data_IF_339209756363
#
_entry.id   IF_339209756363
#
_cell.length_a   1.000
_cell.length_b   1.000
_cell.length_c   1.000
_cell.angle_alpha   90.00
_cell.angle_beta   90.00
_cell.angle_gamma   90.00
#
_symmetry.space_group_name_H-M   'P 1'
#
loop_
_entity.id
_entity.type
_entity.pdbx_description
1 polymer ?
#
# COMPACT_ATOMS: atom_id res chain seq x y z
N UNK A 1 51.64 -33.88 -15.28
CA UNK A 1 50.18 -33.93 -15.67
C UNK A 1 50.08 -33.12 -16.30
N UNK A 2 49.87 -33.25 -18.19
CA UNK A 2 49.96 -32.00 -18.96
C UNK A 2 48.11 -30.90 -18.58
N UNK A 3 48.21 -30.42 -18.06
CA UNK A 3 46.64 -29.81 -17.87
C UNK A 3 46.18 -29.47 -19.78
N UNK A 4 45.35 -30.22 -20.01
CA UNK A 4 44.94 -29.41 -21.47
C UNK A 4 44.97 -27.99 -21.38
N UNK A 5 44.87 -27.54 -22.44
CA UNK A 5 45.04 -26.27 -23.04
C UNK A 5 43.60 -25.53 -23.31
N UNK A 6 42.52 -26.38 -22.72
CA UNK A 6 41.37 -26.35 -23.15
C UNK A 6 40.27 -26.58 -21.61
N UNK A 7 40.76 -26.92 -20.56
CA UNK A 7 39.94 -27.10 -19.57
C UNK A 7 39.37 -25.89 -18.96
N UNK A 8 37.76 -25.91 -18.82
CA UNK A 8 37.43 -24.74 -18.49
C UNK A 8 36.11 -25.36 -17.22
N UNK A 9 36.14 -24.60 -16.80
CA UNK A 9 35.15 -24.31 -15.57
C UNK A 9 33.58 -24.35 -16.27
N UNK A 10 32.64 -25.13 -16.29
CA UNK A 10 31.32 -25.09 -16.58
C UNK A 10 29.99 -24.29 -15.78
N UNK A 11 30.49 -24.60 -14.45
CA UNK A 11 29.43 -24.36 -13.16
C UNK A 11 30.56 -24.49 -11.87
N UNK A 12 30.07 -23.39 -11.83
CA UNK A 12 30.10 -23.18 -9.87
C UNK A 12 29.14 -22.86 -8.90
N UNK A 13 29.02 -23.32 -7.83
CA UNK A 13 27.63 -23.62 -6.45
C UNK A 13 28.38 -23.49 -5.67
N UNK A 14 27.55 -23.24 -4.64
CA UNK A 14 27.36 -23.72 -3.25
C UNK A 14 26.85 -24.90 -2.87
N UNK A 15 27.23 -25.92 -2.07
CA UNK A 15 26.61 -26.97 -1.58
C UNK A 15 25.39 -27.10 -0.95
N UNK A 16 25.44 -26.22 -0.41
CA UNK A 16 23.79 -25.23 0.29
C UNK A 16 22.97 -24.44 0.20
N UNK A 17 22.06 -24.02 0.39
CA UNK A 17 21.67 -22.79 -0.10
C UNK A 17 22.33 -21.40 0.91
N UNK A 18 22.82 -21.73 2.47
CA UNK A 18 23.62 -20.65 3.23
C UNK A 18 24.52 -21.21 3.85
N UNK A 19 25.55 -20.94 4.20
CA UNK A 19 26.58 -21.64 5.32
C UNK A 19 26.81 -20.28 6.34
N UNK A 20 26.55 -20.73 7.98
CA UNK A 20 26.99 -19.68 9.12
C UNK A 20 28.71 -19.63 8.74
N UNK A 21 28.96 -18.66 9.51
CA UNK A 21 30.00 -18.06 10.31
C UNK A 21 31.19 -19.50 11.39
N UNK A 22 30.56 -20.54 11.36
CA UNK A 22 31.09 -21.63 12.67
C UNK A 22 30.95 -22.48 11.20
N UNK A 23 30.90 -22.53 10.33
CA UNK A 23 31.03 -24.12 8.95
C UNK A 23 31.71 -24.24 8.79
N UNK A 24 32.26 -25.25 8.01
CA UNK A 24 33.26 -24.58 6.21
C UNK A 24 32.54 -25.11 5.32
N UNK A 25 33.10 -24.35 4.78
CA UNK A 25 32.58 -23.91 3.40
C UNK A 25 33.67 -24.58 1.77
N UNK A 26 32.57 -24.81 0.93
CA UNK A 26 33.27 -26.00 -0.16
C UNK A 26 32.32 -25.35 -1.15
N UNK A 27 33.16 -25.16 -2.60
CA UNK A 27 32.39 -24.46 -4.01
C UNK A 27 32.78 -26.03 -4.46
N UNK A 28 31.21 -26.57 -5.19
CA UNK A 28 31.15 -27.62 -5.95
C UNK A 28 31.30 -27.29 -7.17
N UNK A 29 30.69 -28.00 -8.46
CA UNK A 29 30.83 -27.24 -10.10
C UNK A 29 31.51 -28.53 -11.32
N UNK A 30 31.55 -28.31 -11.75
CA UNK A 30 32.02 -29.19 -13.11
C UNK A 30 32.87 -28.33 -14.07
N UNK A 31 33.66 -29.19 -14.80
CA UNK A 31 34.50 -28.86 -16.05
C UNK A 31 34.70 -29.96 -17.17
N UNK A 32 35.16 -29.57 -18.48
CA UNK A 32 35.01 -30.38 -19.43
C UNK A 32 36.03 -31.41 -19.89
N UNK A 33 37.02 -31.27 -18.77
CA UNK A 33 38.21 -32.28 -19.29
C UNK A 33 38.36 -33.80 -18.99
N UNK A 34 37.90 -33.45 -16.65
CA UNK A 34 38.37 -34.27 -16.21
C UNK A 34 39.83 -34.26 -15.59
N UNK A 35 39.96 -34.49 -14.11
CA UNK A 35 41.06 -34.92 -13.50
C UNK A 35 42.05 -33.65 -13.68
N UNK A 36 41.11 -32.34 -13.50
CA UNK A 36 42.58 -31.52 -13.37
C UNK A 36 42.35 -30.57 -12.36
N UNK A 37 43.29 -29.99 -12.29
CA UNK A 37 42.94 -28.76 -10.19
C UNK A 37 42.27 -27.68 -10.64
N UNK A 38 41.44 -27.87 -10.14
CA UNK A 38 40.56 -26.41 -9.84
C UNK A 38 40.46 -25.59 -8.83
N UNK A 39 40.87 -24.22 -9.50
CA UNK A 39 41.02 -23.19 -8.28
C UNK A 39 40.13 -22.36 -8.35
N UNK A 40 39.22 -21.53 -6.80
CA UNK A 40 37.91 -21.01 -6.83
C UNK A 40 38.69 -19.72 -5.96
N UNK A 41 38.64 -18.53 -6.83
CA UNK A 41 39.29 -17.11 -6.46
C UNK A 41 37.89 -16.49 -5.92
N UNK A 42 37.98 -16.12 -4.39
CA UNK A 42 37.13 -15.55 -4.06
C UNK A 42 37.15 -14.26 -3.47
N UNK A 43 36.99 -13.46 -4.22
CA UNK A 43 37.53 -11.88 -4.18
C UNK A 43 36.21 -11.35 -3.52
N UNK A 44 36.60 -10.22 -2.23
CA UNK A 44 35.81 -9.51 -1.42
C UNK A 44 35.37 -8.04 -1.95
N UNK A 45 34.83 -6.97 -1.13
CA UNK A 45 34.33 -6.04 -1.50
C UNK A 45 35.54 -4.86 -1.68
N UNK A 46 36.58 -5.26 -0.97
CA UNK A 46 37.82 -4.37 -1.31
C UNK A 46 38.67 -4.81 -2.19
N UNK A 47 38.04 -5.58 -3.42
CA UNK A 47 39.29 -6.35 -4.34
C UNK A 47 40.02 -7.63 -3.66
N UNK A 48 40.31 -7.82 -2.99
CA UNK A 48 41.06 -9.08 -1.83
C UNK A 48 40.93 -10.62 -2.54
N UNK A 49 41.46 -11.44 -2.50
CA UNK A 49 41.06 -12.75 -2.83
C UNK A 49 41.29 -13.31 -2.12
N UNK A 50 40.85 -14.46 -1.72
CA UNK A 50 41.59 -15.85 -1.24
C UNK A 50 41.18 -17.21 -1.80
N UNK A 51 42.28 -17.93 -2.25
CA UNK A 51 41.92 -18.63 -2.91
C UNK A 51 41.89 -20.28 -2.40
N UNK A 52 40.73 -21.14 -2.90
CA UNK A 52 40.45 -22.41 -2.41
C UNK A 52 41.11 -23.25 -3.83
N UNK A 53 41.10 -24.53 -3.44
CA UNK A 53 40.92 -25.68 -4.97
C UNK A 53 40.68 -26.84 -4.50
N UNK A 54 40.63 -27.93 -5.11
CA UNK A 54 40.11 -28.84 -5.80
C UNK A 54 40.48 -29.75 -6.92
N UNK A 55 40.75 -30.78 -7.10
CA UNK A 55 40.78 -31.54 -8.14
C UNK A 55 39.53 -32.18 -8.60
N UNK A 56 38.95 -32.05 -9.90
CA UNK A 56 38.14 -32.40 -10.65
C UNK A 56 37.99 -34.20 -10.33
N UNK A 57 37.36 -34.92 -10.55
CA UNK A 57 37.24 -36.48 -10.91
C UNK A 57 37.34 -36.71 -12.67
N UNK A 58 36.99 -37.95 -12.83
CA UNK A 58 37.41 -38.28 -14.45
C UNK A 58 36.38 -37.69 -15.09
N UNK A 59 35.19 -37.35 -14.76
CA UNK A 59 34.10 -37.06 -15.82
C UNK A 59 33.99 -35.00 -15.24
N UNK A 60 34.54 -34.77 -14.37
CA UNK A 60 35.19 -33.68 -14.51
C UNK A 60 33.70 -32.81 -13.59
N UNK A 61 33.54 -33.70 -12.07
CA UNK A 61 33.13 -32.78 -10.91
C UNK A 61 34.06 -32.67 -9.98
N UNK A 62 33.90 -31.37 -9.42
CA UNK A 62 35.20 -31.02 -8.52
C UNK A 62 34.31 -30.44 -7.00
N UNK A 63 35.26 -30.93 -6.00
CA UNK A 63 34.53 -30.27 -4.78
C UNK A 63 36.39 -29.61 -4.15
N UNK A 64 36.05 -28.27 -4.10
CA UNK A 64 37.08 -27.39 -3.11
C UNK A 64 37.33 -28.02 -2.12
N UNK A 65 38.70 -27.90 -1.25
CA UNK A 65 39.11 -28.28 -0.06
C UNK A 65 38.17 -27.76 0.63
N UNK A 66 37.32 -27.90 1.91
CA UNK A 66 36.46 -27.17 3.05
C UNK A 66 37.22 -26.43 3.95
N UNK A 67 36.75 -24.74 3.80
CA UNK A 67 37.84 -24.12 4.36
C UNK A 67 36.80 -23.43 5.33
N UNK A 68 36.71 -22.87 6.79
CA UNK A 68 36.03 -21.83 7.95
C UNK A 68 35.24 -20.96 6.89
N UNK A 69 34.28 -20.58 7.20
CA UNK A 69 33.59 -19.57 6.74
C UNK A 69 34.34 -18.11 7.10
N UNK A 70 34.50 -17.96 8.71
CA UNK A 70 35.43 -16.78 9.07
C UNK A 70 36.78 -16.78 8.54
N UNK A 71 37.48 -17.55 7.53
CA UNK A 71 38.80 -17.46 6.70
C UNK A 71 38.39 -16.38 5.88
N UNK A 72 37.11 -16.79 4.92
CA UNK A 72 37.50 -16.81 3.66
C UNK A 72 36.48 -15.21 4.17
N UNK A 73 35.33 -15.29 4.52
CA UNK A 73 34.57 -14.00 5.01
C UNK A 73 34.51 -13.00 5.67
N UNK A 74 35.16 -11.94 5.37
CA UNK A 74 35.97 -10.70 6.77
C UNK A 74 35.13 -9.63 7.09
N UNK A 75 34.33 -9.27 5.91
CA UNK A 75 33.72 -7.75 5.85
C UNK A 75 32.00 -8.25 5.42
N UNK A 76 31.23 -7.76 6.27
CA UNK A 76 29.89 -7.85 5.73
C UNK A 76 29.80 -6.93 4.12
N UNK A 77 29.04 -7.75 2.77
CA UNK A 77 28.46 -7.18 1.65
C UNK A 77 29.05 -8.21 0.84
N UNK A 78 29.43 -7.69 -0.52
CA UNK A 78 29.06 -8.69 -1.82
C UNK A 78 30.83 -9.21 -2.08
N UNK A 79 30.62 -10.37 -2.48
CA UNK A 79 31.73 -11.29 -2.77
C UNK A 79 31.83 -12.17 -4.22
N UNK A 80 32.72 -11.93 -5.13
CA UNK A 80 32.61 -12.52 -6.38
C UNK A 80 33.72 -13.99 -6.15
N UNK A 81 33.40 -15.34 -6.22
CA UNK A 81 34.15 -16.09 -6.40
C UNK A 81 34.12 -17.23 -7.49
N UNK A 82 34.73 -16.96 -8.41
CA UNK A 82 35.31 -17.27 -9.63
C UNK A 82 36.62 -18.45 -9.74
N UNK A 83 35.60 -19.68 -10.24
CA UNK A 83 36.51 -21.17 -10.53
C UNK A 83 36.96 -20.90 -12.16
N UNK A 84 38.68 -21.18 -12.14
CA UNK A 84 38.83 -21.79 -13.29
C UNK A 84 40.00 -22.80 -12.40
N UNK A 85 40.37 -23.38 -13.84
CA UNK A 85 41.49 -23.81 -13.93
C UNK A 85 43.11 -23.47 -14.21
N UNK A 86 42.66 -22.53 -15.65
CA UNK A 86 44.36 -22.11 -15.81
C UNK A 86 44.24 -20.45 -15.69
N UNK A 87 42.96 -20.06 -16.16
CA UNK A 87 43.25 -18.03 -16.56
C UNK A 87 42.26 -18.27 -15.98
N UNK A 88 42.51 -17.06 -15.10
CA UNK A 88 41.01 -16.73 -14.09
C UNK A 88 40.32 -16.07 -15.26
N UNK A 89 40.63 -15.19 -16.28
CA UNK A 89 39.84 -14.28 -16.86
C UNK A 89 38.96 -15.63 -17.87
N UNK A 90 38.91 -16.59 -18.05
CA UNK A 90 38.00 -17.79 -18.58
C UNK A 90 37.34 -18.41 -17.62
N UNK A 91 37.05 -17.88 -16.61
CA UNK A 91 36.73 -18.65 -15.16
C UNK A 91 34.75 -18.46 -15.15
N UNK A 92 34.46 -19.23 -14.31
CA UNK A 92 33.03 -19.44 -14.43
C UNK A 92 32.57 -18.51 -12.62
N UNK A 93 31.75 -17.37 -12.54
CA UNK A 93 31.71 -16.76 -11.15
C UNK A 93 30.08 -17.02 -10.87
N UNK A 94 30.09 -16.98 -9.75
CA UNK A 94 28.59 -16.30 -8.92
C UNK A 94 29.26 -15.29 -8.14
N UNK A 95 27.80 -14.95 -7.67
CA UNK A 95 28.04 -13.94 -6.85
C UNK A 95 27.76 -14.38 -5.62
N UNK A 96 28.14 -13.68 -4.12
CA UNK A 96 27.99 -14.40 -3.20
C UNK A 96 27.29 -12.80 -1.76
N UNK A 97 26.63 -13.11 -1.10
CA UNK A 97 26.54 -11.76 -0.07
C UNK A 97 26.87 -12.89 1.45
N UNK A 98 27.57 -11.93 1.67
CA UNK A 98 27.85 -12.20 3.49
C UNK A 98 27.19 -11.30 4.12
N UNK A 99 26.44 -11.69 5.59
CA UNK A 99 25.37 -10.31 5.91
C UNK A 99 25.96 -10.31 7.41
N UNK A 100 27.08 -10.92 7.89
CA UNK A 100 27.88 -10.62 8.81
C UNK A 100 27.40 -12.10 9.78
N UNK A 101 26.76 -12.64 9.87
CA UNK A 101 26.11 -14.11 10.50
C UNK A 101 26.04 -15.29 9.58
N UNK A 102 26.29 -15.61 8.06
CA UNK A 102 26.13 -16.45 7.45
C UNK A 102 26.29 -16.03 5.58
N UNK A 103 26.94 -16.48 4.80
CA UNK A 103 26.99 -16.37 3.24
C UNK A 103 26.27 -17.33 2.76
N UNK A 104 25.35 -16.42 1.62
CA UNK A 104 24.75 -17.31 0.54
C UNK A 104 24.63 -16.97 -1.14
N UNK A 105 24.45 -17.60 -2.14
CA UNK A 105 24.71 -17.32 -3.29
C UNK A 105 23.74 -16.24 -3.31
N UNK A 106 24.29 -15.26 -4.03
CA UNK A 106 23.22 -14.44 -4.89
C UNK A 106 22.64 -14.76 -6.18
N UNK A 107 21.25 -15.06 -6.00
CA UNK A 107 21.02 -15.53 -7.84
C UNK A 107 20.92 -14.91 -8.70
N UNK A 108 21.39 -15.60 -9.88
CA UNK A 108 21.67 -15.16 -11.88
C UNK A 108 20.15 -14.66 -12.01
N UNK A 109 19.36 -14.21 -11.23
CA UNK A 109 17.99 -13.57 -11.90
C UNK A 109 17.64 -12.55 -11.30
N UNK A 110 16.70 -11.20 -12.18
CA UNK A 110 15.82 -10.10 -11.72
C UNK A 110 15.15 -10.34 -11.12
N UNK A 111 15.20 -10.07 -9.65
CA UNK A 111 13.68 -10.13 -8.69
C UNK A 111 12.63 -9.19 -9.72
N UNK A 112 11.65 -9.57 -10.18
CA UNK A 112 10.81 -8.48 -10.73
C UNK A 112 9.24 -8.73 -10.61
N UNK A 113 8.60 -7.73 -9.93
CA UNK A 113 6.66 -7.98 -10.21
C UNK A 113 6.36 -7.58 -11.35
N UNK A 114 5.26 -8.61 -12.19
CA UNK A 114 4.30 -8.22 -13.23
C UNK A 114 3.79 -7.23 -12.67
N UNK A 115 3.12 -5.88 -13.30
CA UNK A 115 2.16 -4.71 -13.10
C UNK A 115 1.07 -5.30 -12.68
N UNK A 116 0.84 -4.39 -11.60
CA UNK A 116 -0.90 -5.07 -10.79
C UNK A 116 -1.75 -4.10 -11.04
N UNK A 117 -2.91 -4.28 -12.26
CA UNK A 117 -3.70 -3.25 -12.85
C UNK A 117 -4.33 -2.60 -11.51
N UNK A 118 -4.83 -1.49 -11.42
CA UNK A 118 -5.56 -0.56 -10.66
C UNK A 118 -6.97 -1.73 -10.31
N UNK A 119 -7.57 -1.17 -9.55
CA UNK A 119 -8.97 -2.13 -9.20
C UNK A 119 -10.14 -0.90 -8.94
N UNK A 120 -11.24 -1.23 -8.99
CA UNK A 120 -12.42 -0.56 -7.96
C UNK A 120 -13.10 -1.72 -7.46
N UNK A 121 -13.81 -1.67 -6.35
CA UNK A 121 -14.47 -2.78 -5.02
C UNK A 121 -15.21 -1.85 -4.76
N UNK A 122 -16.91 -2.50 -4.38
CA UNK A 122 -17.92 -1.71 -3.45
C UNK A 122 -17.45 -1.80 -1.89
N UNK A 123 -17.97 -1.33 -1.00
CA UNK A 123 -17.65 -2.23 0.21
C UNK A 123 -18.40 -3.47 0.32
N UNK A 124 -18.47 -3.75 1.13
CA UNK A 124 -18.17 -5.56 1.94
C UNK A 124 -18.51 -6.36 0.36
N UNK A 125 -17.66 -5.80 -0.49
CA UNK A 125 -17.71 -6.98 -2.02
C UNK A 125 -15.93 -7.47 -1.68
N UNK A 126 -15.68 -8.80 -2.00
CA UNK A 126 -13.95 -9.51 -1.30
C UNK A 126 -13.11 -8.81 -3.33
N UNK A 127 -12.66 -8.04 -3.08
CA UNK A 127 -11.26 -8.20 -4.46
C UNK A 127 -10.19 -9.26 -3.99
N UNK A 128 -9.62 -9.66 -4.95
CA UNK A 128 -8.70 -10.65 -4.89
C UNK A 128 -7.77 -10.58 -6.06
N UNK A 129 -6.40 -10.59 -6.20
CA UNK A 129 -5.83 -10.56 -7.38
C UNK A 129 -3.98 -11.93 -6.80
N UNK A 130 -3.38 -12.15 -7.93
CA UNK A 130 -2.31 -12.72 -7.43
C UNK A 130 -1.25 -12.24 -7.76
N UNK A 131 -0.35 -11.50 -7.57
CA UNK A 131 1.01 -11.15 -7.32
C UNK A 131 1.77 -12.22 -8.20
N UNK A 132 2.94 -12.24 -9.06
CA UNK A 132 3.38 -13.08 -9.84
C UNK A 132 4.83 -11.83 -10.65
N UNK A 133 5.84 -13.50 -10.56
CA UNK A 133 7.43 -12.29 -10.85
C UNK A 133 7.24 -12.46 -12.70
N UNK A 134 8.02 -11.65 -13.48
CA UNK A 134 8.58 -11.83 -14.31
C UNK A 134 8.84 -13.26 -14.78
N UNK A 135 9.62 -13.32 -14.05
CA UNK A 135 10.25 -14.44 -14.16
C UNK A 135 10.00 -15.65 -13.40
N UNK A 136 9.10 -17.06 -13.87
CA UNK A 136 8.16 -17.67 -13.79
C UNK A 136 9.12 -18.97 -12.94
N UNK A 137 10.08 -18.78 -13.05
CA UNK A 137 11.07 -19.82 -12.90
C UNK A 137 11.66 -19.88 -11.47
N UNK A 138 11.93 -18.93 -11.06
CA UNK A 138 12.26 -17.64 -9.46
C UNK A 138 10.98 -18.63 -8.31
N UNK A 139 11.82 -19.24 -7.22
CA UNK A 139 11.34 -19.99 -6.55
C UNK A 139 11.90 -19.50 -5.04
N UNK A 140 10.36 -20.15 -3.65
CA UNK A 140 11.02 -19.45 -2.64
C UNK A 140 10.85 -17.98 -2.29
N UNK A 141 10.03 -17.27 -3.22
CA UNK A 141 9.68 -16.06 -2.85
C UNK A 141 8.62 -15.35 -1.89
N UNK A 142 8.64 -14.55 -1.35
CA UNK A 142 8.35 -14.17 0.32
C UNK A 142 7.63 -13.11 -0.42
N UNK A 143 5.89 -13.10 -0.41
CA UNK A 143 5.15 -11.74 -0.97
C UNK A 143 4.97 -11.33 0.88
N UNK A 144 5.03 -10.09 0.50
CA UNK A 144 4.57 -9.20 1.56
C UNK A 144 3.87 -8.12 1.41
N UNK A 145 3.29 -7.33 2.57
CA UNK A 145 2.46 -5.65 1.56
C UNK A 145 3.00 -4.98 2.86
N UNK A 146 2.94 -3.43 2.67
CA UNK A 146 2.98 -1.87 3.31
C UNK A 146 2.06 -1.06 2.78
N UNK A 147 1.88 -0.16 4.17
CA UNK A 147 0.50 0.13 4.09
C UNK A 147 -0.84 0.07 3.52
N UNK A 148 -0.73 -1.40 4.03
CA UNK A 148 -2.51 -1.95 3.23
C UNK A 148 -3.43 -1.32 4.06
N UNK A 149 -4.41 -1.32 3.24
CA UNK A 149 -5.64 -1.03 4.17
C UNK A 149 -5.90 -1.95 5.34
N UNK A 150 -6.80 -1.89 6.10
CA UNK A 150 -6.87 -2.78 7.18
C UNK A 150 -7.78 -3.78 7.26
N UNK A 151 -7.46 -4.97 7.10
CA UNK A 151 -8.37 -6.15 7.01
C UNK A 151 -7.67 -6.81 5.82
N UNK A 152 -6.60 -6.23 5.06
CA UNK A 152 -6.19 -6.79 3.83
C UNK A 152 -4.95 -7.56 4.01
N UNK A 153 -5.27 -8.70 3.13
CA UNK A 153 -3.85 -10.18 3.86
C UNK A 153 -3.55 -10.72 2.30
N UNK A 154 -2.58 -10.83 2.41
CA UNK A 154 -1.48 -11.27 0.77
C UNK A 154 -0.95 -12.55 1.49
N UNK A 155 -1.13 -14.02 0.81
CA UNK A 155 -0.66 -15.08 1.31
C UNK A 155 0.80 -14.95 0.90
N UNK A 156 1.99 -15.74 1.81
CA UNK A 156 3.27 -15.02 1.31
C UNK A 156 3.91 -16.10 0.75
N UNK A 157 3.60 -17.13 0.07
CA UNK A 157 4.21 -18.04 -0.76
C UNK A 157 3.62 -18.06 -2.06
N UNK A 158 2.05 -17.45 -2.16
CA UNK A 158 1.41 -18.29 -3.29
C UNK A 158 0.99 -15.96 -3.87
N UNK A 159 1.34 -15.32 -3.14
CA UNK A 159 1.09 -13.55 -3.60
C UNK A 159 -0.37 -13.71 -3.98
N UNK A 160 -1.26 -14.42 -3.19
CA UNK A 160 -2.66 -14.18 -3.42
C UNK A 160 -3.20 -13.30 -2.50
N UNK A 161 -3.74 -11.72 -2.80
CA UNK A 161 -3.96 -11.19 -2.49
C UNK A 161 -5.82 -10.99 -2.00
N UNK A 162 -6.35 -10.83 -0.92
CA UNK A 162 -7.15 -11.06 -0.20
C UNK A 162 -7.69 -9.62 0.44
N UNK A 163 -8.94 -9.04 0.00
CA UNK A 163 -9.29 -7.74 1.33
C UNK A 163 -10.72 -7.53 0.53
N UNK A 164 -11.89 -7.45 2.12
CA UNK A 164 -13.03 -7.10 1.70
C UNK A 164 -13.27 -5.83 2.99
N UNK A 165 -13.23 -4.65 2.30
CA UNK A 165 -13.54 -3.10 2.98
C UNK A 165 -14.75 -3.14 3.78
N UNK A 166 -14.54 -3.13 4.55
CA UNK A 166 -15.76 -2.87 5.50
C UNK A 166 -16.51 -1.55 4.86
N UNK A 167 -17.63 -1.15 5.82
CA UNK A 167 -18.64 0.27 5.69
C UNK A 167 -17.67 1.06 6.23
N UNK A 168 -16.68 1.11 6.58
CA UNK A 168 -16.22 2.02 7.35
C UNK A 168 -14.53 3.05 5.79
N UNK A 169 -15.01 1.74 4.79
CA UNK A 169 -13.50 2.09 4.32
C UNK A 169 -14.76 3.05 2.57
N UNK A 170 -15.61 2.85 2.80
CA UNK A 170 -16.15 4.08 1.78
C UNK A 170 -16.97 4.94 2.42
N UNK A 171 -17.06 5.80 1.40
CA UNK A 171 -17.48 7.55 1.76
C UNK A 171 -18.65 7.83 0.48
N UNK A 172 -18.84 9.39 0.86
CA UNK A 172 -19.66 9.63 -0.08
C UNK A 172 -19.03 9.54 -1.41
N UNK A 173 -18.23 9.65 -1.45
CA UNK A 173 -17.39 9.61 -3.14
C UNK A 173 -16.54 8.24 -2.78
N UNK A 174 -15.80 7.77 -3.79
CA UNK A 174 -14.67 6.80 -4.19
C UNK A 174 -13.58 7.14 -3.26
N UNK A 175 -13.08 6.25 -2.51
CA UNK A 175 -11.49 6.23 -1.69
C UNK A 175 -10.53 5.32 -2.37
N UNK A 176 -9.50 6.00 -3.07
CA UNK A 176 -8.14 5.18 -3.51
C UNK A 176 -7.37 4.90 -2.17
N UNK A 177 -7.17 3.69 -2.32
CA UNK A 177 -6.51 3.05 -1.10
C UNK A 177 -4.65 2.80 -1.94
N UNK A 178 -4.04 3.26 -1.59
CA UNK A 178 -2.53 3.24 -2.24
C UNK A 178 -1.72 2.67 -0.98
N UNK A 179 -1.18 1.37 -1.59
CA UNK A 179 -0.40 0.16 -0.86
C UNK A 179 0.77 -0.35 -1.60
N UNK A 180 1.54 -0.81 -1.20
CA UNK A 180 3.03 -1.71 -1.63
C UNK A 180 2.63 -3.29 -1.89
N UNK A 181 2.97 -3.82 -2.73
CA UNK A 181 2.99 -5.61 -2.69
C UNK A 181 4.52 -5.60 -3.35
N UNK A 182 5.04 -6.45 -1.58
CA UNK A 182 6.68 -6.50 -1.76
C UNK A 182 6.73 -8.13 -2.36
N UNK A 183 7.96 -8.28 -3.25
CA UNK A 183 8.47 -9.52 -3.17
C UNK A 183 9.75 -9.82 -2.28
N UNK A 184 9.98 -10.23 -1.60
CA UNK A 184 11.48 -11.02 -1.25
C UNK A 184 11.90 -12.22 -1.70
N UNK A 185 13.64 -12.27 -2.21
CA UNK A 185 14.11 -13.48 -2.56
C UNK A 185 15.48 -13.49 -2.56
N UNK A 186 16.07 -14.02 -1.47
CA UNK A 186 17.60 -14.24 -1.00
C UNK A 186 17.54 -12.64 -0.58
N UNK A 187 18.75 -11.68 -1.03
CA UNK A 187 18.99 -10.77 -1.15
C UNK A 187 18.19 -9.39 -2.09
N UNK A 188 17.57 -9.75 -2.62
CA UNK A 188 17.02 -9.44 -3.85
C UNK A 188 15.34 -8.60 -3.12
N UNK A 189 15.09 -7.78 -3.53
CA UNK A 189 13.51 -6.80 -2.81
C UNK A 189 13.02 -6.32 -4.02
N UNK A 190 11.80 -6.55 -4.66
CA UNK A 190 11.05 -5.89 -5.62
C UNK A 190 9.79 -5.63 -4.99
N UNK A 191 9.08 -4.17 -5.92
CA UNK A 191 7.96 -3.31 -5.02
C UNK A 191 7.05 -3.22 -5.98
N UNK A 192 6.03 -3.63 -5.84
CA UNK A 192 4.74 -2.94 -7.32
C UNK A 192 3.91 -2.10 -6.06
N UNK A 193 3.56 -0.87 -6.98
CA UNK A 193 2.55 0.09 -6.28
C UNK A 193 0.97 -0.55 -6.83
N UNK A 194 0.22 -0.47 -5.77
CA UNK A 194 -0.81 -1.50 -6.12
C UNK A 194 -2.07 0.24 -5.53
N UNK A 195 -3.45 0.53 -6.88
CA UNK A 195 -4.49 1.45 -5.97
C UNK A 195 -5.87 0.29 -6.28
N UNK A 196 -6.42 0.32 -5.24
CA UNK A 196 -7.81 -0.02 -5.11
C UNK A 196 -8.94 1.28 -4.67
N UNK A 197 -9.51 1.31 -5.74
CA UNK A 197 -11.00 2.53 -5.36
C UNK A 197 -11.50 1.87 -4.84
N UNK A 198 -12.29 2.03 -3.61
CA UNK A 198 -13.62 1.72 -2.54
C UNK A 198 -14.39 2.72 -3.26
N UNK A 199 -15.34 2.25 -4.15
CA UNK A 199 -16.72 2.74 -4.82
C UNK A 199 -17.70 3.37 -3.50
N UNK A 200 -17.99 4.67 -3.73
CA UNK A 200 -19.13 5.39 -2.44
C UNK A 200 -19.73 4.33 -2.13
N UNK A 201 -20.24 4.01 -0.94
CA UNK A 201 -21.49 3.41 -0.44
C UNK A 201 -22.24 3.92 -0.02
N UNK A 202 -22.45 5.30 -0.08
CA UNK A 202 -23.96 6.46 -0.19
C UNK A 202 -24.13 6.82 -1.36
N UNK A 203 -25.12 6.08 -1.94
CA UNK A 203 -25.77 7.50 -3.36
C UNK A 203 -26.57 8.52 -2.09
N UNK A 204 -26.37 9.63 -2.77
CA UNK A 204 -27.48 10.25 -2.06
C UNK A 204 -29.02 10.00 -2.92
N UNK A 205 -30.08 9.75 -1.78
CA UNK A 205 -31.19 9.58 -2.34
C UNK A 205 -31.44 10.47 -3.38
N UNK A 206 -31.64 10.08 -4.77
CA UNK A 206 -32.30 10.96 -6.35
C UNK A 206 -33.53 11.54 -5.12
N UNK A 207 -33.91 12.52 -4.98
CA UNK A 207 -34.73 13.22 -4.50
C UNK A 207 -35.57 12.98 -6.14
N UNK A 208 -36.50 11.95 -5.55
CA UNK A 208 -37.44 11.57 -6.47
C UNK A 208 -38.24 12.94 -7.36
N UNK A 209 -38.46 13.54 -8.74
CA UNK A 209 -38.73 14.27 -9.49
C UNK A 209 -40.34 13.82 -8.91
N UNK A 210 -40.76 14.70 -7.93
CA UNK A 210 -42.21 14.43 -7.68
C UNK A 210 -43.16 15.22 -8.73
N UNK A 211 -43.71 13.26 -8.82
CA UNK A 211 -44.81 12.89 -9.76
C UNK A 211 -45.62 14.11 -9.92
N UNK A 212 -45.42 14.67 -11.24
CA UNK A 212 -46.40 15.79 -11.78
C UNK A 212 -47.55 15.39 -11.80
N UNK A 213 -48.83 15.78 -11.18
CA UNK A 213 -50.29 15.28 -11.82
C UNK A 213 -50.13 16.25 -12.78
N UNK A 214 -50.48 15.27 -14.23
CA UNK A 214 -50.69 16.21 -15.59
C UNK A 214 -52.53 17.15 -15.13
N UNK A 215 -52.47 18.00 -15.72
CA UNK A 215 -52.63 19.30 -15.25
C UNK A 215 -54.00 19.71 -14.80
N UNK A 216 -54.10 20.64 -14.04
CA UNK A 216 -54.97 21.81 -13.87
C UNK A 216 -54.49 23.22 -12.87
N UNK A 217 -55.08 24.25 -13.21
CA UNK A 217 -54.18 25.43 -13.85
C UNK A 217 -53.15 26.11 -12.21
N UNK A 218 -52.21 26.26 -12.31
CA UNK A 218 -51.18 27.01 -12.09
C UNK A 218 -51.82 28.16 -10.94
N UNK A 219 -51.22 27.76 -9.60
CA UNK A 219 -50.55 28.81 -8.81
C UNK A 219 -49.53 29.24 -8.30
N UNK A 220 -48.88 30.33 -8.42
CA UNK A 220 -47.60 30.28 -8.49
C UNK A 220 -47.02 29.99 -6.90
N UNK A 221 -45.73 29.39 -6.80
CA UNK A 221 -44.90 29.23 -5.46
C UNK A 221 -43.96 30.78 -5.20
N UNK A 222 -44.26 31.25 -4.25
CA UNK A 222 -43.37 32.53 -3.91
C UNK A 222 -42.35 32.31 -3.82
N UNK A 223 -41.60 33.37 -4.38
CA UNK A 223 -39.94 33.78 -4.57
C UNK A 223 -39.67 33.93 -3.54
N UNK A 224 -38.74 33.67 -2.79
CA UNK A 224 -37.87 33.95 -1.72
C UNK A 224 -37.35 35.46 -1.70
N UNK A 225 -37.60 36.31 -0.67
CA UNK A 225 -37.39 37.92 -1.08
C UNK A 225 -36.42 38.28 -0.40
N UNK A 226 -35.76 38.67 -1.46
CA UNK A 226 -34.22 39.72 -0.96
C UNK A 226 -34.43 40.98 -0.14
N UNK A 227 -34.50 40.70 1.03
CA UNK A 227 -34.49 41.74 2.04
C UNK A 227 -34.83 41.90 2.70
N UNK A 228 -35.22 43.23 3.66
CA UNK A 228 -36.16 43.65 4.85
C UNK A 228 -37.49 43.63 4.20
N UNK A 229 -38.53 43.25 5.44
CA UNK A 229 -39.73 43.28 4.70
C UNK A 229 -40.24 44.88 4.72
N UNK A 230 -41.26 45.79 3.83
CA UNK A 230 -41.22 46.79 3.56
C UNK A 230 -42.05 47.69 5.10
N UNK A 231 -42.50 47.03 5.74
CA UNK A 231 -43.04 47.70 6.59
C UNK A 231 -42.05 48.08 7.78
N UNK A 232 -40.80 47.42 8.19
CA UNK A 232 -39.67 47.52 8.76
C UNK A 232 -39.10 48.98 8.29
N UNK A 233 -38.86 49.51 9.71
CA UNK A 233 -38.45 50.83 9.89
C UNK A 233 -37.00 50.55 10.58
N UNK A 234 -36.22 50.52 9.88
CA UNK A 234 -34.48 50.55 9.97
C UNK A 234 -34.30 51.42 11.16
N UNK A 235 -34.65 52.69 11.46
CA UNK A 235 -34.96 53.18 12.59
C UNK A 235 -35.02 52.64 13.96
N UNK A 236 -35.66 51.68 14.11
CA UNK A 236 -36.62 51.03 15.30
C UNK A 236 -35.82 49.85 14.75
N UNK A 237 -35.82 49.72 16.66
CA UNK A 237 -34.61 47.97 17.00
C UNK A 237 -35.64 47.07 16.37
N UNK A 238 -35.03 46.20 15.61
CA UNK A 238 -36.23 44.74 14.63
C UNK A 238 -36.32 43.61 15.91
N UNK A 239 -36.16 44.24 17.45
CA UNK A 239 -36.50 42.85 17.96
C UNK A 239 -37.54 43.36 18.45
N UNK A 240 -38.44 44.92 18.44
CA UNK A 240 -39.51 45.05 18.97
C UNK A 240 -40.59 44.90 17.92
N UNK A 241 -40.22 44.23 16.39
CA UNK A 241 -41.13 43.72 15.37
C UNK A 241 -41.43 42.27 16.24
N UNK A 242 -40.61 41.45 16.41
CA UNK A 242 -40.52 40.39 16.92
C UNK A 242 -41.59 39.75 17.91
N UNK A 243 -41.20 40.75 19.30
CA UNK A 243 -41.91 41.50 20.41
C UNK A 243 -43.71 41.12 20.16
N UNK A 244 -43.92 42.42 19.22
CA UNK A 244 -45.03 42.69 18.71
C UNK A 244 -45.93 41.14 18.40
N UNK A 245 -45.21 40.40 17.46
CA UNK A 245 -45.52 39.28 16.59
C UNK A 245 -46.21 38.09 17.51
N UNK A 246 -44.88 38.10 18.78
CA UNK A 246 -45.24 36.91 19.89
C UNK A 246 -46.42 37.60 20.67
N UNK A 247 -46.54 38.82 20.78
CA UNK A 247 -47.54 39.64 21.65
C UNK A 247 -48.75 39.87 21.61
N UNK A 248 -48.66 40.49 20.42
CA UNK A 248 -50.10 41.00 19.90
C UNK A 248 -51.09 40.09 18.61
N UNK A 249 -51.90 39.28 18.60
CA UNK A 249 -52.61 38.04 17.72
C UNK A 249 -52.95 38.99 16.73
N UNK A 250 -53.41 40.08 16.77
CA UNK A 250 -54.05 40.83 15.76
C UNK A 250 -52.98 41.53 15.01
N UNK A 251 -51.81 41.51 14.92
CA UNK A 251 -50.39 41.74 14.46
C UNK A 251 -49.81 40.73 13.71
N UNK A 252 -49.37 39.44 14.07
CA UNK A 252 -49.38 37.97 14.20
C UNK A 252 -50.05 37.76 12.74
N UNK A 253 -51.73 38.01 13.20
CA UNK A 253 -52.83 37.19 11.49
C UNK A 253 -52.24 38.61 10.74
N UNK A 254 -51.85 39.56 11.04
CA UNK A 254 -52.09 40.84 9.82
C UNK A 254 -50.48 40.39 9.30
N UNK A 255 -49.50 40.04 10.36
CA UNK A 255 -48.15 39.36 9.04
C UNK A 255 -47.88 38.54 8.66
N UNK A 256 -48.87 37.23 8.65
CA UNK A 256 -49.18 35.98 8.60
C UNK A 256 -50.01 35.93 6.98
N UNK A 257 -51.11 37.13 7.06
CA UNK A 257 -51.53 37.19 6.21
C UNK A 257 -51.67 38.42 4.98
N UNK A 258 -50.66 39.11 5.06
CA UNK A 258 -50.01 40.45 4.41
C UNK A 258 -48.24 39.97 3.60
N UNK A 259 -47.65 39.02 4.50
CA UNK A 259 -46.11 38.90 4.19
C UNK A 259 -45.72 37.74 4.36
N UNK A 260 -46.14 36.49 3.27
CA UNK A 260 -46.13 35.38 3.56
C UNK A 260 -45.32 35.17 2.47
N UNK A 261 -44.04 35.81 1.98
CA UNK A 261 -43.18 35.51 1.43
C UNK A 261 -42.16 35.55 2.14
N UNK A 262 -42.79 35.69 3.25
CA UNK A 262 -41.07 35.69 4.29
C UNK A 262 -41.48 34.51 5.39
N UNK A 263 -40.46 33.61 5.50
CA UNK A 263 -40.51 31.86 5.95
C UNK A 263 -40.69 32.13 7.71
N UNK A 264 -40.65 33.94 8.57
CA UNK A 264 -40.73 33.77 9.42
C UNK A 264 -40.37 35.71 9.73
N UNK A 265 -40.71 35.85 10.71
CA UNK A 265 -40.69 37.65 11.35
C UNK A 265 -39.34 37.71 11.26
N UNK A 266 -38.39 37.01 11.88
CA UNK A 266 -37.03 36.86 12.08
C UNK A 266 -36.66 37.55 10.49
N UNK A 267 -37.02 36.46 10.10
CA UNK A 267 -36.13 36.90 8.08
C UNK A 267 -36.98 38.04 7.98
N UNK A 268 -37.84 38.23 8.00
CA UNK A 268 -38.31 39.98 7.64
C UNK A 268 -38.19 40.63 8.19
N UNK A 269 -37.82 40.84 9.65
CA UNK A 269 -36.63 41.85 10.38
C UNK A 269 -35.30 41.95 10.26
N UNK A 270 -35.58 40.56 9.44
CA UNK A 270 -33.41 40.90 9.37
C UNK A 270 -32.60 40.47 10.65
N UNK A 271 -33.15 39.60 11.60
CA UNK A 271 -32.36 38.81 12.99
C UNK A 271 -32.27 37.14 12.59
N UNK A 272 -31.57 36.72 13.23
CA UNK A 272 -31.39 35.56 13.22
C UNK A 272 -32.46 34.58 14.08
N UNK A 273 -32.71 33.58 13.84
CA UNK A 273 -33.79 32.96 14.63
C UNK A 273 -33.33 32.15 15.72
N UNK A 274 -33.70 32.22 16.77
CA UNK A 274 -32.94 31.80 17.87
C UNK A 274 -33.05 30.27 17.68
N UNK A 275 -31.83 30.27 17.62
CA UNK A 275 -31.32 28.69 17.55
C UNK A 275 -31.42 27.72 18.60
N UNK A 276 -32.62 26.71 18.12
CA UNK A 276 -32.88 25.94 19.01
C UNK A 276 -31.94 24.82 19.20
N UNK A 277 -32.38 24.18 20.76
CA UNK A 277 -31.60 23.46 21.27
C UNK A 277 -31.74 22.06 20.90
N UNK A 278 -30.79 21.78 20.17
CA UNK A 278 -30.86 20.42 19.08
C UNK A 278 -31.24 19.07 20.22
N UNK A 279 -32.64 18.40 19.32
CA UNK A 279 -32.78 17.21 20.39
C UNK A 279 -32.15 16.92 21.03
N UNK A 280 -30.88 15.98 21.17
CA UNK A 280 -29.96 15.69 21.57
C UNK A 280 -29.62 16.18 22.97
N UNK A 281 -29.48 17.73 23.00
CA UNK A 281 -29.10 18.32 24.55
C UNK A 281 -30.00 18.37 25.29
N UNK A 282 -29.80 17.58 26.19
CA UNK A 282 -30.77 18.15 27.64
C UNK A 282 -30.23 18.84 28.50
N UNK A 283 -30.95 20.38 28.89
CA UNK A 283 -30.56 20.99 29.27
C UNK A 283 -30.27 21.08 30.81
N UNK A 284 -30.55 20.14 31.30
CA UNK A 284 -29.87 19.36 32.74
C UNK A 284 -28.75 18.77 33.11
N UNK A 285 -27.94 18.68 31.82
CA UNK A 285 -26.92 18.15 31.67
C UNK A 285 -25.78 19.49 31.48
N UNK A 286 -24.28 19.44 32.03
CA UNK A 286 -23.14 19.95 32.22
C UNK A 286 -22.63 20.21 30.43
N UNK A 287 -22.61 21.40 29.59
CA UNK A 287 -21.95 21.30 28.48
C UNK A 287 -21.08 20.20 28.25
N UNK A 288 -20.31 19.87 29.20
CA UNK A 288 -18.88 19.07 29.48
C UNK A 288 -18.95 18.17 29.30
N UNK A 289 -20.22 17.50 29.81
CA UNK A 289 -21.01 15.79 29.44
C UNK A 289 -20.68 15.56 27.93
N UNK A 290 -20.77 16.51 27.00
CA UNK A 290 -20.78 16.21 25.98
C UNK A 290 -19.84 16.40 24.87
N UNK A 291 -18.37 16.66 25.76
CA UNK A 291 -17.21 17.17 25.28
C UNK A 291 -16.59 15.55 25.85
N UNK A 292 -16.93 15.34 27.28
CA UNK A 292 -15.93 14.08 27.72
C UNK A 292 -16.82 13.34 27.34
N UNK A 293 -17.77 13.31 26.39
CA UNK A 293 -17.97 11.36 25.50
C UNK A 293 -17.31 11.35 24.99
N UNK A 294 -16.62 11.85 23.97
CA UNK A 294 -15.56 11.79 22.92
C UNK A 294 -13.93 11.86 23.25
N UNK A 295 -13.57 11.61 24.30
CA UNK A 295 -12.44 11.95 24.63
C UNK A 295 -12.30 10.40 25.73
#
# INVERSE_FOLDING_TARGET
MIVPDHAEVTEVSLGKNFYTVDEKISFFGSENEGSVLVNVAVKDPTGKSKLLGGFSDPVGEFETIPQSVKNIFSAIGTYNATAFVNKIENGTSILLEFDGEKVFEVPDFVLQLNGIPDKTVEVEKTVTFTASLIDSSVKDSVFSLKNEPTGATIDSSTGKFVWTPSKSHGNIQDVMYNFDVIVNNGGQEDKENVTITVRKAYVEPVKDPKKEPEPTPTEPTPTEPNGLASFVDETKDPQSYVDRYNKEPTYKKWFDDNYSEYSSIYQAVGLEEPKTIAPFVDQNLDPQYYIDRYN
#
